data_IF_786659207104
#
_entry.id   IF_786659207104
#
_cell.length_a   1.000
_cell.length_b   1.000
_cell.length_c   1.000
_cell.angle_alpha   90.00
_cell.angle_beta   90.00
_cell.angle_gamma   90.00
#
_symmetry.space_group_name_H-M   'P 1'
#
loop_
_entity.id
_entity.type
_entity.pdbx_description
1 polymer ?
#
# COMPACT_ATOMS: atom_id res chain seq x y z
N UNK A 1 -30.32 5.52 -1.90
CA UNK A 1 -29.66 6.47 -1.43
C UNK A 1 -28.10 5.73 -1.07
N UNK A 2 -27.58 6.50 -1.77
CA UNK A 2 -25.58 5.60 -1.97
C UNK A 2 -24.89 6.86 -2.97
N UNK A 3 -23.95 6.99 -2.25
CA UNK A 3 -23.79 8.72 -2.44
C UNK A 3 -22.94 9.69 -1.38
N UNK A 4 -22.59 9.21 -0.41
CA UNK A 4 -22.00 9.77 0.73
C UNK A 4 -20.88 10.71 0.36
N UNK A 5 -20.78 11.59 -0.15
CA UNK A 5 -19.68 12.60 -0.50
C UNK A 5 -19.17 13.67 0.81
N UNK A 6 -18.10 13.02 1.39
CA UNK A 6 -17.47 13.76 2.50
C UNK A 6 -16.47 14.91 1.63
N UNK A 7 -17.60 15.96 1.63
CA UNK A 7 -16.81 17.10 0.99
C UNK A 7 -16.76 18.31 2.35
N UNK A 8 -15.34 18.16 2.29
CA UNK A 8 -15.04 19.29 3.51
C UNK A 8 -14.20 20.67 2.93
N UNK A 9 -15.03 21.55 2.62
CA UNK A 9 -15.08 22.89 2.55
C UNK A 9 -14.69 23.66 3.41
N UNK A 10 -13.37 24.06 3.76
CA UNK A 10 -13.48 25.49 4.49
C UNK A 10 -13.01 25.28 5.91
N UNK A 11 -11.92 24.02 6.13
CA UNK A 11 -11.12 23.94 7.37
C UNK A 11 -11.22 22.09 8.47
N UNK A 12 -10.03 22.07 8.63
CA UNK A 12 -9.55 20.96 9.20
C UNK A 12 -10.11 19.59 9.46
N UNK A 13 -9.42 19.14 8.78
CA UNK A 13 -8.82 17.21 9.12
C UNK A 13 -8.20 17.18 10.50
N UNK A 14 -8.52 15.96 11.54
CA UNK A 14 -7.73 15.79 12.31
C UNK A 14 -6.62 16.07 11.53
N UNK A 15 -5.54 16.15 12.21
CA UNK A 15 -3.60 15.60 11.42
C UNK A 15 -3.86 16.10 10.43
N UNK A 16 -4.45 16.38 9.89
CA UNK A 16 -4.17 15.95 7.66
C UNK A 16 -4.80 14.68 7.46
N UNK A 17 -5.78 14.31 8.04
CA UNK A 17 -6.07 13.13 7.23
C UNK A 17 -7.47 13.16 6.92
N UNK A 18 -8.10 12.72 5.45
CA UNK A 18 -9.49 12.12 5.00
C UNK A 18 -10.38 11.42 6.00
N UNK A 19 -9.86 10.11 6.24
CA UNK A 19 -10.36 9.24 6.40
C UNK A 19 -9.29 8.81 7.94
N UNK A 20 -9.31 9.07 9.14
CA UNK A 20 -8.72 8.33 9.97
C UNK A 20 -9.10 6.98 10.59
N UNK A 21 -8.88 5.39 9.77
CA UNK A 21 -9.01 4.49 11.02
C UNK A 21 -8.24 3.95 12.17
N UNK A 22 -8.55 4.37 13.13
CA UNK A 22 -7.76 3.98 14.34
C UNK A 22 -7.91 2.76 14.84
N UNK A 23 -6.81 2.01 15.52
CA UNK A 23 -6.75 0.91 15.66
C UNK A 23 -8.36 0.35 16.48
N UNK A 24 -8.85 -1.31 16.11
CA UNK A 24 -10.28 -1.62 16.08
C UNK A 24 -11.52 -0.88 15.56
N UNK A 25 -11.25 0.32 14.38
CA UNK A 25 -12.43 0.90 13.98
C UNK A 25 -12.44 0.27 12.97
N UNK A 26 -13.58 0.51 12.15
CA UNK A 26 -14.22 -0.05 11.10
C UNK A 26 -14.74 1.44 10.24
N UNK A 27 -14.28 1.61 8.95
CA UNK A 27 -15.04 2.58 8.01
C UNK A 27 -15.11 1.63 6.44
N UNK A 28 -16.93 1.68 6.47
CA UNK A 28 -17.41 1.93 5.01
C UNK A 28 -17.79 3.22 4.36
N UNK A 29 -16.75 2.87 2.93
CA UNK A 29 -16.98 4.48 2.26
C UNK A 29 -17.64 3.83 0.98
N UNK A 30 -18.62 4.23 0.48
CA UNK A 30 -19.38 4.27 -1.06
C UNK A 30 -19.61 5.11 -1.63
N UNK A 31 -19.10 5.31 -3.04
CA UNK A 31 -19.36 6.44 -3.99
C UNK A 31 -18.52 7.69 -2.70
N UNK A 32 -17.96 7.47 -2.64
CA UNK A 32 -17.36 8.83 -1.62
C UNK A 32 -16.11 9.03 -2.62
N UNK A 33 -15.81 10.89 -2.72
CA UNK A 33 -14.05 11.13 -2.92
C UNK A 33 -13.95 12.02 -2.08
N UNK A 34 -12.48 11.66 -1.93
CA UNK A 34 -11.66 12.45 -0.79
C UNK A 34 -10.36 12.93 -1.59
N UNK A 35 -10.77 14.64 -1.13
CA UNK A 35 -9.70 15.55 -1.03
C UNK A 35 -9.20 16.08 -0.84
N UNK A 36 -7.94 17.29 -0.70
CA UNK A 36 -7.20 17.87 -0.16
C UNK A 36 -6.60 17.87 1.24
N UNK A 37 -5.89 16.47 1.26
CA UNK A 37 -6.00 16.27 2.45
C UNK A 37 -4.14 15.44 2.36
N UNK A 38 -3.39 16.03 3.69
CA UNK A 38 -2.12 15.22 3.50
C UNK A 38 -2.32 13.86 3.08
N UNK A 39 -3.29 13.26 4.00
CA UNK A 39 -3.43 11.18 3.49
C UNK A 39 -4.96 11.66 3.33
N UNK A 40 -5.70 10.95 2.30
CA UNK A 40 -6.71 10.73 2.18
C UNK A 40 -7.58 9.82 2.84
N UNK A 41 -6.56 8.56 3.13
CA UNK A 41 -7.28 7.41 4.08
C UNK A 41 -6.17 6.99 4.86
N UNK A 42 -6.13 6.97 6.33
CA UNK A 42 -4.88 6.50 7.25
C UNK A 42 -5.45 5.60 7.72
N UNK A 43 -4.82 4.30 8.14
CA UNK A 43 -5.59 3.27 8.25
C UNK A 43 -3.99 2.55 9.55
N UNK A 44 -4.45 2.49 10.79
CA UNK A 44 -3.33 1.62 11.58
C UNK A 44 -3.76 0.36 11.80
N UNK A 45 -3.03 -0.14 12.81
CA UNK A 45 -2.95 -1.64 13.07
C UNK A 45 -4.24 -1.96 13.61
N UNK A 46 -5.11 -3.26 12.91
CA UNK A 46 -6.54 -3.82 13.16
C UNK A 46 -7.26 -2.62 12.88
N UNK A 47 -7.08 -1.58 12.37
CA UNK A 47 -8.37 -0.87 11.50
C UNK A 47 -8.94 -1.71 10.39
N UNK A 48 -9.78 -1.33 10.04
CA UNK A 48 -10.52 -1.64 8.81
C UNK A 48 -11.64 -1.06 7.99
N UNK A 49 -10.70 -0.66 6.55
CA UNK A 49 -11.53 0.13 5.59
C UNK A 49 -12.16 -0.40 4.54
N UNK A 50 -13.49 -0.42 4.11
CA UNK A 50 -14.04 -0.83 3.51
C UNK A 50 -14.30 -0.29 1.94
N UNK A 51 -13.81 0.28 0.73
CA UNK A 51 -14.33 0.92 -0.22
C UNK A 51 -15.40 -0.03 -1.47
N UNK A 52 -16.19 0.92 -1.32
CA UNK A 52 -17.00 1.12 -2.64
C UNK A 52 -17.00 2.33 -3.83
N UNK A 53 -16.38 2.16 -5.06
CA UNK A 53 -16.92 3.12 -5.41
C UNK A 53 -16.24 4.45 -5.31
N UNK A 54 -14.86 4.51 -4.99
CA UNK A 54 -14.45 5.87 -4.35
C UNK A 54 -13.82 6.26 -5.84
N UNK A 55 -13.39 7.50 -4.93
CA UNK A 55 -12.12 8.69 -5.88
C UNK A 55 -11.42 9.53 -4.67
N UNK A 56 -10.36 8.99 -4.52
CA UNK A 56 -9.32 9.47 -3.90
C UNK A 56 -8.10 10.77 -4.47
N UNK A 57 -8.13 11.70 -4.44
CA UNK A 57 -7.23 12.66 -5.50
C UNK A 57 -6.99 13.96 -4.80
N UNK A 58 -6.33 14.55 -5.39
CA UNK A 58 -5.52 16.02 -4.40
C UNK A 58 -5.02 15.72 -3.38
N UNK A 59 -4.72 14.92 -2.92
CA UNK A 59 -4.16 14.66 -1.38
C UNK A 59 -2.43 14.33 -1.78
N UNK A 60 -1.92 14.80 -0.43
CA UNK A 60 -0.32 14.07 -0.58
C UNK A 60 -0.55 12.39 -1.19
N UNK A 61 -0.37 11.58 -0.29
CA UNK A 61 -1.08 10.41 -0.13
C UNK A 61 -2.20 10.03 -0.44
N UNK A 62 -2.56 8.79 -1.11
CA UNK A 62 -4.22 8.91 -1.60
C UNK A 62 -4.85 7.42 -0.29
N UNK A 63 -3.32 6.68 0.00
CA UNK A 63 -3.87 5.86 1.63
C UNK A 63 -2.43 5.82 2.02
N UNK A 64 -2.46 5.92 3.44
CA UNK A 64 -1.41 6.16 4.46
C UNK A 64 -1.65 4.75 5.02
N UNK A 65 -0.56 3.35 5.59
CA UNK A 65 -0.31 2.54 6.17
C UNK A 65 0.45 3.00 7.55
N UNK A 66 0.10 3.45 8.47
CA UNK A 66 0.62 3.88 9.82
C UNK A 66 0.64 2.48 10.97
N UNK A 67 0.00 1.60 10.45
CA UNK A 67 0.34 0.37 11.03
C UNK A 67 -0.54 -0.47 9.74
N UNK A 68 -0.60 -2.06 9.96
CA UNK A 68 -1.09 -2.96 9.70
C UNK A 68 -2.99 -3.37 8.96
N UNK A 69 -3.52 -2.23 8.87
CA UNK A 69 -4.99 -2.08 8.89
C UNK A 69 -5.31 -2.70 7.37
N UNK A 70 -6.75 -3.40 7.57
CA UNK A 70 -7.36 -4.07 6.84
C UNK A 70 -7.74 -3.30 5.64
N UNK A 71 -7.48 -2.91 4.21
CA UNK A 71 -7.94 -2.09 3.39
C UNK A 71 -9.01 -3.22 2.40
N UNK A 72 -9.89 -3.37 1.88
CA UNK A 72 -11.11 -3.80 1.36
C UNK A 72 -11.47 -2.64 -0.11
N UNK A 73 -10.85 -3.25 -1.07
CA UNK A 73 -11.26 -2.34 -2.00
C UNK A 73 -12.26 -3.53 -3.32
N UNK A 74 -13.16 -3.00 -3.79
CA UNK A 74 -14.69 -3.45 -4.19
C UNK A 74 -15.04 -2.52 -5.03
N UNK A 75 -15.58 -2.67 -6.26
CA UNK A 75 -16.16 -1.90 -7.02
C UNK A 75 -15.13 -1.12 -7.98
N UNK A 76 -15.22 0.42 -8.24
CA UNK A 76 -13.64 1.10 -9.28
C UNK A 76 -13.67 1.83 -8.54
N UNK A 77 -12.37 2.29 -8.07
CA UNK A 77 -11.54 3.18 -6.65
C UNK A 77 -10.83 3.53 -7.97
N UNK A 78 -10.50 4.63 -7.80
CA UNK A 78 -9.32 5.92 -8.17
C UNK A 78 -8.28 6.53 -7.16
N UNK A 79 -7.17 6.62 -7.62
CA UNK A 79 -6.14 6.79 -6.90
C UNK A 79 -5.17 7.64 -6.77
N UNK A 80 -5.40 8.04 -8.14
CA UNK A 80 -4.60 9.00 -9.01
C UNK A 80 -4.41 10.62 -9.08
N UNK A 81 -3.92 10.96 -9.32
CA UNK A 81 -4.26 12.72 -9.29
C UNK A 81 -3.91 13.26 -7.39
N UNK A 82 -2.99 12.50 -6.85
CA UNK A 82 -2.85 12.29 -5.57
C UNK A 82 -0.73 13.83 -5.56
N UNK A 83 -0.19 14.07 -5.39
CA UNK A 83 1.30 14.53 -5.00
C UNK A 83 2.01 13.78 -5.59
N UNK A 84 1.76 11.91 -4.73
CA UNK A 84 2.12 10.94 -4.97
C UNK A 84 0.84 9.78 -5.40
N UNK A 85 0.59 9.01 -6.27
CA UNK A 85 -0.45 7.89 -6.42
C UNK A 85 0.81 6.65 -6.41
N UNK A 86 0.62 6.68 -4.93
CA UNK A 86 1.09 5.51 -4.26
C UNK A 86 0.45 5.06 -3.13
N UNK A 87 0.41 4.04 -2.55
CA UNK A 87 -0.10 3.50 -0.85
C UNK A 87 1.17 3.82 -0.34
N UNK A 88 1.24 4.56 0.84
CA UNK A 88 2.45 4.99 1.37
C UNK A 88 2.39 3.74 2.78
N UNK A 89 3.19 2.96 2.56
CA UNK A 89 3.59 2.15 3.74
C UNK A 89 4.56 2.78 4.81
N UNK A 90 4.24 3.56 5.59
CA UNK A 90 4.96 3.51 6.94
C UNK A 90 4.92 2.93 8.33
N UNK A 91 5.13 1.97 8.53
CA UNK A 91 6.18 0.87 9.15
C UNK A 91 6.62 0.24 8.86
N UNK A 92 7.56 -0.68 9.89
CA UNK A 92 8.50 -1.81 9.45
C UNK A 92 8.29 -2.87 9.61
N UNK A 93 6.95 -3.69 9.95
CA UNK A 93 6.59 -4.82 10.50
C UNK A 93 5.26 -4.99 10.23
N UNK A 94 4.24 -5.91 10.19
CA UNK A 94 3.37 -6.49 10.83
C UNK A 94 3.40 -7.64 11.66
N UNK A 95 2.39 -7.90 12.60
CA UNK A 95 1.87 -9.23 12.90
C UNK A 95 0.63 -10.13 13.13
N UNK A 96 0.59 -11.21 12.78
CA UNK A 96 -0.76 -12.10 12.36
C UNK A 96 -0.83 -11.93 10.76
N UNK A 97 -2.17 -11.87 10.22
CA UNK A 97 -2.10 -11.69 8.32
C UNK A 97 -2.34 -10.30 8.00
N UNK A 98 -1.83 -9.78 7.19
CA UNK A 98 -1.89 -8.59 6.54
C UNK A 98 -1.59 -9.04 5.06
N UNK A 99 -2.89 -8.44 4.35
CA UNK A 99 -3.47 -8.94 3.15
C UNK A 99 -3.24 -7.53 2.32
N UNK A 100 -2.59 -7.31 1.22
CA UNK A 100 -2.54 -6.27 0.51
C UNK A 100 -3.42 -6.58 -0.55
N UNK A 101 -4.63 -5.60 -0.62
CA UNK A 101 -5.69 -5.83 -2.09
C UNK A 101 -5.21 -5.62 -3.23
N UNK A 102 -5.77 -6.03 -4.55
CA UNK A 102 -4.56 -5.96 -5.83
C UNK A 102 -5.14 -4.13 -5.72
N UNK A 103 -4.49 -3.15 -6.40
CA UNK A 103 -4.35 -2.08 -6.31
C UNK A 103 -4.06 -1.31 -7.85
N UNK A 104 -4.63 -0.44 -8.31
CA UNK A 104 -4.58 0.32 -9.57
C UNK A 104 -2.93 0.95 -8.87
N UNK A 105 -2.55 1.76 -7.88
CA UNK A 105 -1.18 2.47 -7.58
C UNK A 105 -0.38 1.40 -6.67
N UNK A 106 1.12 1.78 -7.07
CA UNK A 106 2.08 0.90 -6.18
C UNK A 106 1.73 0.88 -4.98
N UNK A 107 2.46 0.17 -4.09
CA UNK A 107 2.49 0.34 -2.94
C UNK A 107 4.21 0.54 -2.40
N UNK A 108 4.53 2.03 -1.88
CA UNK A 108 5.37 2.78 -1.61
C UNK A 108 5.94 2.24 -0.20
N UNK A 109 6.87 1.02 0.18
CA UNK A 109 7.58 0.87 1.38
C UNK A 109 9.13 1.94 1.43
N UNK A 110 8.59 2.82 2.41
CA UNK A 110 9.45 3.56 2.63
C UNK A 110 10.66 3.32 3.23
N UNK A 111 10.36 2.48 4.51
CA UNK A 111 11.22 1.88 5.11
C UNK A 111 11.25 0.28 5.23
N UNK A 112 12.55 -0.70 5.38
CA UNK A 112 12.70 -1.87 5.24
C UNK A 112 11.18 -2.51 5.92
N UNK A 113 10.94 -3.50 5.65
CA UNK A 113 9.63 -4.21 5.65
C UNK A 113 9.90 -5.45 6.48
N UNK A 114 9.46 -5.89 7.32
CA UNK A 114 9.62 -7.32 8.19
C UNK A 114 8.12 -8.13 8.13
N UNK A 115 8.16 -9.29 7.43
CA UNK A 115 6.98 -10.26 8.08
C UNK A 115 7.42 -10.90 8.93
N UNK A 116 6.60 -10.86 9.86
CA UNK A 116 7.41 -10.54 11.63
C UNK A 116 7.25 -12.62 11.43
N UNK A 117 8.12 -13.18 12.43
CA UNK A 117 7.32 -14.87 12.40
C UNK A 117 6.01 -15.31 12.93
N UNK A 118 5.84 -16.00 12.53
CA UNK A 118 4.54 -16.74 12.60
C UNK A 118 3.55 -15.85 12.38
N UNK A 119 3.65 -14.61 11.32
CA UNK A 119 2.88 -13.74 10.74
C UNK A 119 3.09 -14.38 9.19
N UNK A 120 1.67 -13.91 8.22
CA UNK A 120 1.80 -13.85 6.83
C UNK A 120 1.37 -12.35 6.02
N UNK A 121 2.23 -12.33 5.10
CA UNK A 121 1.90 -11.58 3.90
C UNK A 121 1.14 -12.02 3.08
N UNK A 122 0.33 -11.49 2.59
CA UNK A 122 -0.63 -11.59 1.27
C UNK A 122 -0.69 -10.80 0.13
N UNK A 123 -0.20 -10.95 -0.77
CA UNK A 123 0.29 -9.73 -1.67
C UNK A 123 -0.23 -9.97 -3.44
N UNK A 124 -1.65 -9.97 -3.50
CA UNK A 124 -2.81 -9.80 -4.60
C UNK A 124 -1.79 -9.61 -6.11
N UNK A 125 -2.43 -10.25 -6.98
CA UNK A 125 -1.86 -10.29 -8.37
C UNK A 125 -1.88 -8.87 -8.83
N UNK A 126 -0.97 -8.78 -9.55
CA UNK A 126 -1.00 -7.19 -10.50
C UNK A 126 -0.99 -6.36 -9.25
N UNK A 127 -0.42 -6.21 -8.28
CA UNK A 127 0.17 -5.37 -7.53
C UNK A 127 1.88 -5.11 -7.74
N UNK A 128 2.05 -4.09 -7.49
CA UNK A 128 3.70 -3.52 -7.90
C UNK A 128 4.01 -3.13 -6.46
N UNK A 129 5.07 -3.32 -6.32
CA UNK A 129 5.90 -2.94 -4.50
C UNK A 129 6.99 -2.34 -4.38
N UNK A 130 6.56 -1.29 -4.31
CA UNK A 130 8.16 -0.13 -4.45
C UNK A 130 9.19 0.11 -3.07
N UNK A 131 10.22 -0.36 -3.41
CA UNK A 131 11.40 -0.52 -1.95
C UNK A 131 12.18 1.29 -1.90
N UNK A 132 12.00 1.44 -1.12
CA UNK A 132 13.13 2.93 -0.98
C UNK A 132 14.66 2.31 -1.10
N UNK A 133 15.55 2.45 -1.53
CA UNK A 133 17.30 2.99 -1.01
C UNK A 133 17.34 3.19 0.19
N UNK A 134 18.15 2.52 1.41
CA UNK A 134 18.51 0.75 1.11
C UNK A 134 17.80 -0.21 1.54
N UNK A 135 16.87 -0.20 1.83
CA UNK A 135 15.73 -0.90 2.32
C UNK A 135 15.79 -2.54 1.76
N UNK A 136 15.58 -3.54 2.59
CA UNK A 136 15.09 -4.93 2.52
C UNK A 136 13.64 -5.31 2.85
N UNK A 137 13.17 -6.50 1.95
CA UNK A 137 11.87 -6.92 2.30
C UNK A 137 12.02 -8.45 3.15
N UNK A 138 12.19 -8.17 3.97
CA UNK A 138 12.43 -9.48 5.25
C UNK A 138 11.63 -10.07 5.43
N UNK A 139 11.12 -11.35 5.40
CA UNK A 139 10.53 -12.58 5.33
C UNK A 139 11.48 -13.54 6.62
N UNK A 140 10.44 -13.39 7.58
CA UNK A 140 10.69 -14.17 8.68
C UNK A 140 9.10 -14.57 9.25
N UNK A 141 8.40 -15.04 8.57
CA UNK A 141 6.70 -15.80 8.67
C UNK A 141 6.31 -16.32 7.54
N UNK A 142 5.38 -15.86 6.66
CA UNK A 142 4.89 -16.28 5.72
C UNK A 142 4.73 -15.38 4.72
N UNK A 143 5.19 -15.62 3.39
CA UNK A 143 5.35 -14.63 2.53
C UNK A 143 3.78 -15.44 1.47
N UNK A 144 3.06 -15.02 1.06
CA UNK A 144 2.22 -15.60 0.06
C UNK A 144 1.94 -14.62 -1.27
N UNK A 145 2.82 -14.55 -2.08
CA UNK A 145 2.98 -13.97 -3.73
C UNK A 145 2.57 -14.71 -4.84
N UNK A 146 1.10 -15.44 -4.93
CA UNK A 146 0.94 -16.18 -5.86
C UNK A 146 -0.22 -15.50 -6.75
N UNK A 147 0.91 -14.90 -7.84
CA UNK A 147 -0.10 -14.23 -9.11
C UNK A 147 -0.92 -14.99 -9.95
N UNK A 148 -2.33 -14.90 -10.50
CA UNK A 148 -2.62 -15.83 -11.40
C UNK A 148 -2.47 -15.95 -12.44
N UNK A 149 -2.27 -17.19 -13.24
CA UNK A 149 -2.02 -17.19 -14.83
C UNK A 149 -2.23 -16.44 -15.54
N UNK A 150 -1.16 -15.56 -16.48
CA UNK A 150 -1.31 -14.09 -17.05
C UNK A 150 -1.14 -13.25 -16.27
N UNK A 151 -0.94 -13.00 -15.42
CA UNK A 151 -0.54 -11.71 -14.30
C UNK A 151 0.65 -11.95 -13.65
N UNK A 152 0.94 -10.78 -12.99
CA UNK A 152 2.42 -11.06 -12.08
C UNK A 152 2.35 -9.76 -10.64
N UNK A 153 3.18 -10.35 -10.53
CA UNK A 153 3.70 -8.94 -8.79
C UNK A 153 4.83 -8.81 -9.51
N UNK A 154 5.18 -7.43 -9.19
CA UNK A 154 6.37 -6.72 -9.30
C UNK A 154 6.56 -6.12 -8.39
N UNK A 155 8.09 -6.18 -7.57
CA UNK A 155 8.73 -6.06 -6.62
C UNK A 155 10.12 -5.25 -7.12
N UNK A 156 10.24 -4.08 -6.96
CA UNK A 156 11.06 -2.93 -7.58
C UNK A 156 11.60 -2.00 -7.15
N UNK A 157 12.88 -0.77 -7.22
CA UNK A 157 12.73 0.45 -6.31
C UNK A 157 12.12 1.24 -6.50
N UNK A 158 12.28 2.01 -5.48
CA UNK A 158 11.24 3.30 -5.61
C UNK A 158 11.29 4.48 -6.70
N UNK A 159 12.46 4.26 -7.20
CA UNK A 159 13.40 4.50 -8.35
C UNK A 159 12.75 4.52 -9.75
N UNK A 160 11.88 3.16 -9.56
CA UNK A 160 11.70 2.69 -11.18
C UNK A 160 10.02 2.75 -11.52
N UNK A 161 10.24 3.89 -12.20
CA UNK A 161 9.21 5.21 -12.81
C UNK A 161 8.35 4.05 -13.96
N UNK A 162 9.58 3.12 -14.17
CA UNK A 162 8.55 2.05 -15.44
C UNK A 162 7.34 1.20 -15.07
N UNK A 163 7.46 0.60 -13.59
CA UNK A 163 6.21 0.18 -13.05
C UNK A 163 5.33 1.54 -12.23
N UNK A 164 4.02 1.66 -12.64
CA UNK A 164 3.05 2.07 -11.76
C UNK A 164 3.73 3.90 -11.71
N UNK A 165 4.79 4.44 -12.05
CA UNK A 165 5.09 5.89 -11.93
C UNK A 165 5.73 6.21 -10.83
N UNK A 166 5.86 7.17 -10.99
CA UNK A 166 7.10 8.05 -9.90
C UNK A 166 6.43 8.37 -8.66
N UNK A 167 7.43 7.46 -7.72
CA UNK A 167 6.93 7.25 -6.43
C UNK A 167 7.64 7.79 -5.58
N UNK A 168 9.14 8.37 -5.71
CA UNK A 168 9.65 8.89 -4.26
C UNK A 168 9.14 10.49 -5.40
N UNK A 169 8.93 10.76 -6.12
CA UNK A 169 8.32 11.89 -6.68
C UNK A 169 9.68 13.00 -6.79
N UNK A 170 10.78 12.63 -7.44
CA UNK A 170 11.89 12.89 -7.97
C UNK A 170 11.69 13.57 -9.35
N UNK A 171 10.56 12.83 -10.41
CA UNK A 171 10.55 13.06 -11.81
C UNK A 171 11.48 12.30 -12.35
N UNK A 172 12.51 12.65 -13.10
CA UNK A 172 13.36 11.93 -13.97
C UNK A 172 14.80 12.02 -13.39
N UNK A 173 14.76 11.81 -12.09
CA UNK A 173 16.37 12.71 -11.20
C UNK A 173 16.71 11.33 -11.14
N UNK A 174 16.54 10.32 -10.97
CA UNK A 174 16.69 8.67 -10.31
C UNK A 174 16.20 7.85 -11.18
N UNK A 175 17.05 7.05 -11.57
CA UNK A 175 16.34 5.97 -12.05
C UNK A 175 16.80 4.42 -11.94
N UNK A 176 16.16 3.04 -12.01
CA UNK A 176 16.69 2.07 -11.27
C UNK A 176 17.60 1.53 -11.89
N UNK A 177 18.58 1.00 -10.22
CA UNK A 177 19.77 0.35 -11.08
C UNK A 177 20.06 -1.11 -10.31
N UNK A 178 20.36 -1.60 -9.95
CA UNK A 178 20.79 -3.14 -9.27
C UNK A 178 21.48 -2.58 -7.78
N UNK A 179 21.23 -2.61 -7.02
CA UNK A 179 21.63 -2.00 -5.28
C UNK A 179 20.79 -1.08 -5.12
N UNK A 180 19.46 -0.69 -5.96
CA UNK A 180 18.58 0.41 -5.19
C UNK A 180 17.48 0.25 -4.44
N UNK A 181 17.31 -1.55 -3.84
CA UNK A 181 17.19 -2.06 -2.79
C UNK A 181 17.66 -3.63 -2.73
N UNK A 182 17.67 -4.00 -1.91
CA UNK A 182 18.45 -5.51 -1.61
C UNK A 182 17.73 -6.87 -1.88
N UNK A 183 16.18 -6.69 -2.10
CA UNK A 183 15.24 -7.58 -2.58
C UNK A 183 14.68 -8.24 -1.57
N UNK A 184 14.44 -9.27 -1.67
CA UNK A 184 13.21 -10.19 -0.79
C UNK A 184 14.31 -11.12 -0.19
N UNK A 185 14.28 -11.37 1.20
CA UNK A 185 15.49 -11.83 2.10
C UNK A 185 14.79 -12.82 3.16
N UNK A 186 14.71 -14.14 2.98
CA UNK A 186 14.03 -15.06 4.01
C UNK A 186 14.86 -15.94 4.42
N UNK A 187 14.29 -15.79 6.06
CA UNK A 187 15.08 -15.96 7.53
C UNK A 187 15.12 -17.33 7.34
N UNK A 188 16.03 -17.91 8.57
CA UNK A 188 15.86 -19.12 8.98
C UNK A 188 14.41 -19.47 9.59
N UNK A 189 13.65 -18.76 10.02
CA UNK A 189 12.19 -19.07 10.70
C UNK A 189 11.24 -18.64 9.64
N UNK A 190 11.37 -18.65 8.41
CA UNK A 190 10.59 -18.42 7.63
C UNK A 190 9.78 -19.90 7.78
N UNK A 191 8.68 -19.32 7.04
CA UNK A 191 7.87 -21.05 6.91
C UNK A 191 7.81 -21.44 5.34
N UNK A 192 8.37 -22.75 5.46
CA UNK A 192 8.48 -23.23 3.76
C UNK A 192 7.28 -23.39 2.86
N UNK A 193 6.00 -22.85 3.41
CA UNK A 193 4.85 -22.48 2.77
C UNK A 193 5.11 -21.48 2.02
N UNK A 194 5.92 -20.55 2.23
CA UNK A 194 6.19 -19.14 1.68
C UNK A 194 6.05 -19.39 -0.27
N UNK A 195 5.54 -18.94 -1.10
CA UNK A 195 5.33 -19.11 -2.53
C UNK A 195 5.61 -17.75 -3.08
N UNK A 196 6.70 -17.60 -4.02
CA UNK A 196 6.73 -16.61 -4.95
C UNK A 196 6.63 -16.96 -6.12
N UNK A 197 5.13 -16.75 -6.84
CA UNK A 197 4.69 -17.91 -8.13
C UNK A 197 4.56 -15.98 -8.97
N UNK A 198 5.10 -16.33 -10.65
CA UNK A 198 5.16 -15.07 -11.43
C UNK A 198 5.36 -13.71 -10.66
N UNK A 199 5.87 -13.38 -10.04
CA UNK A 199 6.85 -12.31 -9.36
C UNK A 199 7.64 -12.10 -10.41
N UNK A 200 7.99 -11.06 -10.34
CA UNK A 200 8.74 -9.75 -11.29
C UNK A 200 9.81 -9.08 -10.58
#
# INVERSE_FOLDING_TARGET
>A
MTGGSINLTGYQTSFGHGIYAAAGSTAGLNGTTIIHCKNGILTETNSTVNLTSCIVTTNVWPVYYSGSGVLTISGVCDFTGNTVNAFYVNHSTHTGTWTLPTAAVPYYFYNGYTVANGSTMVIGSQNILKFRYPTTFDIRGTLTADAAIGQNIFFTSDRDDNWGGDTNNDGTSTAPAVGNWYGVRFYNESNDASVMRRCK
#
